data_IF_369107558740
#
_entry.id   IF_369107558740
#
_cell.length_a   1.000
_cell.length_b   1.000
_cell.length_c   1.000
_cell.angle_alpha   90.00
_cell.angle_beta   90.00
_cell.angle_gamma   90.00
#
_symmetry.space_group_name_H-M   'P 1'
#
loop_
_entity.id
_entity.type
_entity.pdbx_description
1 polymer ?
#
# COMPACT_ATOMS: atom_id res chain seq x y z
N UNK A 1 -1.07 -21.20 51.99
CA UNK A 1 -0.56 -19.82 51.09
C UNK A 1 -1.03 -20.86 49.84
N UNK A 2 -2.01 -20.03 49.07
CA UNK A 2 -2.95 -20.17 47.03
C UNK A 2 -2.35 -19.85 46.25
N UNK A 3 -1.45 -20.68 45.48
CA UNK A 3 -0.98 -20.10 44.53
C UNK A 3 -2.09 -19.45 43.40
N UNK A 4 -1.54 -18.37 43.19
CA UNK A 4 -2.38 -17.70 41.94
C UNK A 4 -1.68 -18.58 40.78
N UNK A 5 -2.43 -19.09 39.64
CA UNK A 5 -2.24 -19.20 38.24
C UNK A 5 -2.50 -17.81 37.53
N UNK A 6 -1.78 -16.83 37.13
CA UNK A 6 -1.72 -15.98 36.43
C UNK A 6 -1.41 -16.75 34.85
N UNK A 7 -2.91 -16.49 34.12
CA UNK A 7 -2.30 -16.92 32.36
C UNK A 7 -2.21 -15.66 31.70
N UNK A 8 -1.06 -15.58 31.54
CA UNK A 8 -0.78 -14.70 30.31
C UNK A 8 -1.52 -14.89 28.91
N UNK A 9 -2.40 -13.99 29.07
CA UNK A 9 -3.16 -13.93 27.31
C UNK A 9 -2.28 -13.12 26.52
N UNK A 10 -1.31 -13.74 25.56
CA UNK A 10 -0.66 -13.35 24.68
C UNK A 10 -2.12 -12.50 24.04
N UNK A 11 -1.66 -11.30 23.89
CA UNK A 11 -2.29 -10.43 23.07
C UNK A 11 -2.10 -10.63 21.68
N UNK A 12 -1.76 -11.46 20.39
CA UNK A 12 -1.53 -11.10 19.37
C UNK A 12 -2.10 -11.11 18.88
N UNK A 13 -1.77 -9.65 18.15
CA UNK A 13 -2.17 -8.79 17.33
C UNK A 13 -2.63 -10.18 16.05
N UNK A 14 -4.20 -10.09 15.24
CA UNK A 14 -4.43 -11.17 14.34
C UNK A 14 -3.44 -10.85 13.44
N UNK A 15 -2.67 -12.24 12.59
CA UNK A 15 -1.81 -12.02 11.75
C UNK A 15 -2.26 -11.39 10.19
N UNK A 16 -1.43 -10.21 9.95
CA UNK A 16 -2.18 -9.39 8.71
C UNK A 16 -2.17 -10.86 6.88
N UNK A 17 -3.21 -10.59 6.75
CA UNK A 17 -3.41 -11.30 5.68
C UNK A 17 -2.57 -10.37 4.84
N UNK A 18 -1.35 -11.17 3.90
CA UNK A 18 -0.05 -10.73 3.03
C UNK A 18 -0.71 -11.69 1.83
N UNK A 19 -0.35 -10.68 0.67
CA UNK A 19 -1.01 -11.06 -0.36
C UNK A 19 0.59 -10.32 -2.00
N UNK A 20 0.58 -11.15 -2.73
CA UNK A 20 1.22 -10.42 -3.91
C UNK A 20 0.44 -9.76 -4.51
N UNK A 21 0.24 -8.78 -5.56
CA UNK A 21 -0.53 -8.43 -6.56
C UNK A 21 0.22 -7.30 -7.51
N UNK A 22 0.02 -8.11 -8.96
CA UNK A 22 0.19 -7.09 -10.10
C UNK A 22 -0.48 -5.75 -10.05
N UNK A 23 0.24 -4.64 -9.94
CA UNK A 23 -1.02 -3.45 -10.06
C UNK A 23 0.29 -2.48 -10.16
N UNK A 24 -0.71 -1.41 -10.38
CA UNK A 24 -0.33 0.40 -11.08
C UNK A 24 0.00 1.24 -9.88
N UNK A 25 1.22 1.40 -8.87
CA UNK A 25 1.03 2.36 -7.62
C UNK A 25 0.91 3.89 -8.38
N UNK A 26 0.02 4.51 -8.16
CA UNK A 26 -0.36 6.07 -8.39
C UNK A 26 -0.71 6.98 -7.07
N UNK A 27 -0.34 8.46 -7.14
CA UNK A 27 -1.28 9.10 -6.42
C UNK A 27 -2.60 9.78 -7.17
N UNK A 28 -3.61 9.89 -6.07
CA UNK A 28 -4.68 10.56 -6.40
C UNK A 28 -5.46 11.29 -5.12
N UNK A 29 -6.44 12.39 -5.33
CA UNK A 29 -6.96 13.00 -4.64
C UNK A 29 -7.79 12.17 -3.33
N UNK A 30 -7.83 12.77 -2.29
CA UNK A 30 -8.56 11.90 -0.96
C UNK A 30 -7.63 11.60 -0.28
N UNK A 31 -8.17 10.58 0.85
CA UNK A 31 -7.23 9.74 2.07
C UNK A 31 -7.99 8.18 1.83
N UNK A 32 -6.52 7.58 1.80
CA UNK A 32 -5.67 7.49 0.91
C UNK A 32 -4.92 7.95 -0.35
N UNK A 33 -4.31 9.22 -0.60
CA UNK A 33 -3.54 9.74 -1.55
C UNK A 33 -2.32 8.42 -2.33
N UNK A 34 -1.72 7.47 -1.84
CA UNK A 34 -1.13 6.31 -2.60
C UNK A 34 -1.95 5.21 -2.83
N UNK A 35 -1.86 4.96 -4.11
CA UNK A 35 -2.76 3.94 -4.55
C UNK A 35 -2.30 2.98 -5.30
N UNK A 36 -2.72 1.32 -4.80
CA UNK A 36 -2.64 0.50 -5.96
C UNK A 36 -3.97 0.02 -6.60
N UNK A 37 -4.03 0.28 -7.95
CA UNK A 37 -5.02 -0.55 -9.03
C UNK A 37 -4.30 -2.03 -9.07
N UNK A 38 -5.26 -2.61 -8.55
CA UNK A 38 -4.65 -4.07 -9.36
C UNK A 38 -5.26 -4.26 -10.21
N UNK A 39 -4.09 -4.53 -11.75
CA UNK A 39 -4.78 -4.79 -12.82
C UNK A 39 -5.46 -5.86 -13.37
N UNK A 40 -6.51 -6.10 -14.32
CA UNK A 40 -7.56 -6.82 -14.85
C UNK A 40 -8.83 -7.06 -13.50
N UNK A 41 -8.69 -5.75 -12.33
CA UNK A 41 -9.71 -5.90 -11.65
C UNK A 41 -10.28 -4.55 -11.80
N UNK A 42 -11.10 -4.25 -10.78
CA UNK A 42 -12.17 -2.84 -10.76
C UNK A 42 -11.67 -2.29 -9.20
N UNK A 43 -10.52 -3.38 -8.58
CA UNK A 43 -9.65 -3.37 -7.22
C UNK A 43 -8.52 -1.81 -7.26
N UNK A 44 -9.24 -1.10 -6.18
CA UNK A 44 -8.33 -0.37 -5.13
C UNK A 44 -7.44 -0.09 -4.04
N UNK A 45 -6.58 -0.64 -3.73
CA UNK A 45 -6.01 -0.60 -2.13
C UNK A 45 -5.44 0.83 -2.31
N UNK A 46 -5.90 1.02 -1.23
CA UNK A 46 -5.14 2.07 -0.37
C UNK A 46 -3.62 1.99 0.88
N UNK A 47 -2.70 2.84 0.10
CA UNK A 47 -1.58 2.62 0.87
C UNK A 47 -1.84 3.58 2.73
N UNK A 48 -1.14 2.76 3.53
CA UNK A 48 -1.73 2.74 4.93
C UNK A 48 -0.38 4.01 5.75
N UNK A 49 -0.85 5.02 4.97
CA UNK A 49 0.02 6.49 5.44
C UNK A 49 -0.93 7.03 6.67
N UNK A 50 -0.06 8.04 7.25
CA UNK A 50 -0.52 8.86 8.22
C UNK A 50 -0.60 10.11 8.01
N UNK A 51 0.32 10.31 7.43
CA UNK A 51 0.12 12.05 6.05
C UNK A 51 0.38 11.71 4.71
N UNK A 52 -0.63 12.18 3.76
CA UNK A 52 -0.77 12.00 2.16
C UNK A 52 0.11 12.25 1.77
N UNK A 53 0.49 11.36 0.81
CA UNK A 53 1.95 11.59 -0.17
C UNK A 53 3.25 11.00 0.48
N UNK A 54 3.19 10.62 1.69
CA UNK A 54 4.35 10.30 2.17
C UNK A 54 5.26 9.65 2.17
N UNK A 55 6.16 9.38 1.08
CA UNK A 55 6.88 8.00 0.53
C UNK A 55 7.40 6.84 1.45
N UNK A 56 7.81 7.17 2.60
CA UNK A 56 8.22 6.65 3.40
C UNK A 56 7.37 4.94 3.60
N UNK A 57 6.47 5.56 3.77
CA UNK A 57 5.50 3.90 4.17
C UNK A 57 5.79 2.86 2.58
N UNK A 58 6.37 3.25 2.08
CA UNK A 58 6.59 2.62 0.12
C UNK A 58 8.04 2.29 0.52
N UNK A 59 8.53 0.95 -0.08
CA UNK A 59 9.77 0.12 -0.61
C UNK A 59 10.83 1.50 -0.87
N UNK A 60 12.11 1.13 -0.32
CA UNK A 60 12.73 2.09 -0.81
C UNK A 60 13.48 1.80 -2.36
N UNK A 61 12.95 0.36 -3.00
CA UNK A 61 13.44 1.00 -4.30
C UNK A 61 11.84 1.38 -4.99
N UNK A 62 10.69 1.58 -4.70
CA UNK A 62 9.48 1.98 -5.21
C UNK A 62 10.20 3.52 -4.72
N UNK A 63 10.42 4.27 -3.31
CA UNK A 63 10.99 6.01 -3.17
C UNK A 63 11.98 6.04 -4.23
N UNK A 64 12.79 5.44 -4.32
CA UNK A 64 14.18 5.35 -5.04
C UNK A 64 13.38 5.59 -6.72
N UNK A 65 12.55 4.97 -7.19
CA UNK A 65 11.99 5.16 -8.67
C UNK A 65 11.16 6.61 -8.82
N UNK A 66 9.98 6.57 -7.69
CA UNK A 66 9.36 7.60 -7.75
C UNK A 66 9.42 9.09 -7.77
N UNK A 67 10.02 9.26 -6.21
CA UNK A 67 11.00 10.58 -5.84
C UNK A 67 11.16 11.22 -6.99
N UNK A 68 12.07 10.91 -7.83
CA UNK A 68 12.54 11.89 -8.82
C UNK A 68 11.63 12.21 -10.24
N UNK A 69 10.67 12.13 -9.88
CA UNK A 69 9.29 12.48 -10.68
C UNK A 69 8.98 13.76 -10.46
N UNK A 70 9.43 14.50 -9.47
CA UNK A 70 9.49 16.05 -8.55
C UNK A 70 7.64 15.63 -8.59
N UNK A 71 6.68 15.51 -8.88
CA UNK A 71 5.06 15.28 -8.94
C UNK A 71 4.96 14.01 -9.17
N UNK A 72 4.79 13.45 -8.01
CA UNK A 72 3.60 12.26 -7.68
C UNK A 72 2.85 11.70 -8.52
N UNK A 73 2.08 12.79 -9.27
CA UNK A 73 0.69 12.85 -10.11
C UNK A 73 1.06 12.64 -11.22
N UNK A 74 2.20 13.02 -11.35
CA UNK A 74 2.56 13.05 -13.41
C UNK A 74 3.53 11.47 -13.74
N UNK A 75 3.38 10.24 -12.84
CA UNK A 75 3.41 9.28 -13.20
C UNK A 75 2.85 8.19 -12.23
N UNK A 76 3.09 6.89 -12.54
CA UNK A 76 2.73 5.87 -12.25
C UNK A 76 3.83 4.97 -11.90
N UNK A 77 3.74 3.84 -11.19
CA UNK A 77 5.05 2.71 -11.07
C UNK A 77 3.93 1.17 -11.34
N UNK A 78 4.27 0.50 -12.56
CA UNK A 78 3.69 -1.16 -12.65
C UNK A 78 4.67 -2.05 -12.07
N UNK A 79 4.06 -2.97 -11.75
CA UNK A 79 4.46 -3.77 -10.49
C UNK A 79 4.02 -4.81 -9.68
N UNK A 80 4.85 -5.24 -8.94
CA UNK A 80 4.35 -6.14 -7.93
C UNK A 80 4.27 -5.92 -7.11
N UNK A 81 3.38 -5.83 -5.80
CA UNK A 81 3.30 -5.28 -4.65
C UNK A 81 3.11 -6.25 -3.26
N UNK A 82 3.96 -7.31 -2.40
CA UNK A 82 3.73 -7.71 -1.41
C UNK A 82 2.57 -6.59 -0.69
N UNK A 83 1.63 -6.80 -0.61
CA UNK A 83 0.31 -6.19 0.61
C UNK A 83 -0.07 -6.81 1.42
N UNK A 84 0.11 -6.39 2.71
CA UNK A 84 -0.51 -7.03 4.29
C UNK A 84 -1.77 -6.00 4.64
N UNK A 85 -2.96 -6.92 4.97
CA UNK A 85 -4.01 -6.10 5.07
C UNK A 85 -4.28 -5.93 6.76
N UNK A 86 -4.06 -4.48 6.83
CA UNK A 86 -4.86 -4.18 8.59
C UNK A 86 -6.00 -4.72 8.74
N UNK A 87 -7.29 -4.83 7.87
CA UNK A 87 -8.02 -5.26 7.97
C UNK A 87 -8.70 -5.62 7.44
N UNK A 88 -9.81 -6.77 7.18
CA UNK A 88 -10.49 -7.64 6.45
C UNK A 88 -11.00 -6.53 5.70
N UNK A 89 -10.94 -7.06 3.85
CA UNK A 89 -11.85 -6.25 3.31
C UNK A 89 -13.24 -6.49 3.37
N UNK A 90 -14.30 -5.13 3.03
CA UNK A 90 -15.25 -5.01 3.33
C UNK A 90 -16.37 -3.94 1.83
N UNK A 91 -17.17 -4.73 1.08
CA UNK A 91 -17.94 -4.15 -0.16
C UNK A 91 -17.62 -2.67 0.55
N UNK A 92 -17.82 -2.16 -0.82
CA UNK A 92 -18.00 -0.19 -0.50
C UNK A 92 -16.88 0.22 0.17
N UNK A 93 -15.80 -0.06 0.75
CA UNK A 93 -14.88 0.93 1.86
C UNK A 93 -13.63 0.28 1.13
N UNK A 94 -12.50 0.95 0.61
CA UNK A 94 -11.26 1.19 0.05
C UNK A 94 -10.07 0.31 1.00
N UNK A 95 -9.96 -0.48 0.90
CA UNK A 95 -9.06 -1.52 2.10
C UNK A 95 -7.29 -1.19 1.53
N UNK A 96 -7.14 -0.24 3.37
CA UNK A 96 -6.18 -0.19 3.64
C UNK A 96 -5.32 -1.37 3.67
N UNK A 97 -4.01 -1.07 3.21
CA UNK A 97 -2.70 -2.09 3.27
C UNK A 97 -1.13 -1.34 3.37
N UNK A 98 -0.51 -2.00 4.02
CA UNK A 98 0.89 -1.94 3.85
C UNK A 98 1.53 -2.57 2.71
N UNK A 99 2.65 -1.64 2.14
CA UNK A 99 3.62 -2.30 1.35
C UNK A 99 4.96 -2.84 1.79
N UNK A 100 5.02 -3.93 2.23
CA UNK A 100 6.27 -4.91 2.49
C UNK A 100 7.61 -4.95 1.71
N UNK A 101 6.80 -5.20 0.35
CA UNK A 101 8.32 -5.77 -0.84
C UNK A 101 7.24 -5.06 -2.04
N UNK A 102 8.37 -4.89 -2.97
CA UNK A 102 8.29 -4.42 -4.53
C UNK A 102 8.77 -5.15 -5.39
N UNK A 103 8.78 -5.83 -6.71
CA UNK A 103 9.57 -5.83 -7.83
C UNK A 103 9.14 -5.67 -8.92
N UNK A 104 9.31 -6.19 -9.73
CA UNK A 104 9.36 -5.90 -11.37
C UNK A 104 8.78 -4.73 -11.52
N UNK A 105 9.36 -3.38 -11.48
CA UNK A 105 8.50 -2.26 -11.22
C UNK A 105 9.55 -1.50 -12.55
N UNK A 106 8.18 -0.88 -12.93
CA UNK A 106 8.52 -0.12 -14.29
C UNK A 106 7.86 1.36 -14.31
N UNK A 107 8.60 2.27 -14.17
CA UNK A 107 7.99 3.82 -14.25
C UNK A 107 7.21 4.24 -15.53
N UNK A 108 6.27 4.41 -15.61
CA UNK A 108 5.39 5.09 -16.43
C UNK A 108 4.77 6.46 -16.33
N UNK A 109 5.72 7.24 -16.96
CA UNK A 109 5.05 8.93 -17.00
C UNK A 109 4.11 9.22 -17.95
N UNK A 110 3.39 10.32 -17.27
CA UNK A 110 2.25 10.98 -17.95
C UNK A 110 2.79 12.14 -18.68
N UNK A 111 3.68 11.55 -19.61
CA UNK A 111 4.62 12.65 -20.30
C UNK A 111 3.62 14.15 -21.03
N UNK A 112 3.42 14.90 -19.97
CA UNK A 112 2.63 16.36 -20.70
C UNK A 112 1.58 16.68 -21.06
N UNK A 113 0.74 15.50 -21.49
CA UNK A 113 -0.58 15.68 -22.03
C UNK A 113 -1.61 16.12 -21.09
N UNK A 114 -2.74 16.91 -21.13
CA UNK A 114 -4.02 16.62 -20.65
C UNK A 114 -4.75 15.13 -21.10
N UNK A 115 -5.73 14.72 -19.90
CA UNK A 115 -6.63 13.91 -20.66
C UNK A 115 -7.33 14.60 -21.69
#
# INVERSE_FOLDING_TARGET
MIASLLALTLAGSPPMLCRTVHGRLFASNGNPAIRIWVVGTKRILGIDADEDLLLDRLPANVRKLWAPTGNLFNASIYGDFRVCARKPQRPGVMQRVIVTRAGRLRLDRYDGGPP
#
